data_IF_563694350994
#
_entry.id   IF_563694350994
#
_cell.length_a   1.000
_cell.length_b   1.000
_cell.length_c   1.000
_cell.angle_alpha   90.00
_cell.angle_beta   90.00
_cell.angle_gamma   90.00
#
_symmetry.space_group_name_H-M   'P 1'
#
loop_
_entity.id
_entity.type
_entity.pdbx_description
1 polymer ?
#
# COMPACT_ATOMS: atom_id res chain seq x y z
N UNK A 1 4.99 -10.14 7.95
CA UNK A 1 5.36 -8.52 8.37
C UNK A 1 4.65 -8.76 9.70
N UNK A 2 5.39 -7.96 10.64
CA UNK A 2 4.93 -7.51 12.28
C UNK A 2 4.12 -6.12 12.14
N UNK A 3 2.98 -6.19 12.35
CA UNK A 3 2.22 -4.81 12.49
C UNK A 3 2.74 -4.15 13.63
N UNK A 4 3.02 -2.15 13.79
CA UNK A 4 3.25 -1.47 15.04
C UNK A 4 2.07 -0.61 14.13
N UNK A 5 1.02 -0.64 14.23
CA UNK A 5 0.54 0.68 14.28
C UNK A 5 0.85 1.80 14.75
N UNK A 6 1.26 3.17 14.84
CA UNK A 6 1.24 4.29 15.61
C UNK A 6 -0.05 5.23 15.46
N UNK A 7 -0.50 5.74 14.24
CA UNK A 7 -1.54 6.88 13.87
C UNK A 7 -2.10 6.65 12.82
N UNK A 8 -3.44 7.02 11.85
CA UNK A 8 -4.30 6.97 10.99
C UNK A 8 -4.30 5.83 9.82
N UNK A 9 -4.24 5.71 8.60
CA UNK A 9 -4.18 4.59 7.84
C UNK A 9 -3.59 3.13 8.61
N UNK A 10 -2.71 3.76 9.10
CA UNK A 10 -2.44 2.05 9.89
C UNK A 10 -2.76 1.10 9.80
N UNK A 11 -3.92 1.52 10.84
CA UNK A 11 -4.99 0.61 11.67
C UNK A 11 -5.84 -0.30 10.78
N UNK A 12 -6.08 0.18 10.01
CA UNK A 12 -6.75 -0.53 8.33
C UNK A 12 -5.98 -1.15 7.77
N UNK A 13 -4.54 -0.41 7.47
CA UNK A 13 -3.68 -1.40 6.67
C UNK A 13 -3.18 -3.07 7.42
N UNK A 14 -3.04 -2.69 9.02
CA UNK A 14 -2.75 -3.95 10.25
C UNK A 14 -4.06 -4.65 9.68
N UNK A 15 -5.30 -4.45 9.45
CA UNK A 15 -6.42 -5.56 9.47
C UNK A 15 -6.35 -5.83 7.75
N UNK A 16 -5.93 -4.98 6.91
CA UNK A 16 -6.06 -5.41 5.77
C UNK A 16 -4.62 -6.98 5.62
N UNK A 17 -3.65 -6.25 6.47
CA UNK A 17 -2.04 -7.46 6.46
C UNK A 17 -2.38 -8.75 6.95
N UNK A 18 -3.70 -8.60 7.96
CA UNK A 18 -3.42 -9.23 9.35
C UNK A 18 -4.19 -10.81 9.16
N UNK A 19 -5.84 -10.05 9.03
CA UNK A 19 -7.60 -10.23 8.84
C UNK A 19 -7.68 -10.84 7.44
N UNK A 20 -6.93 -10.01 6.62
CA UNK A 20 -7.73 -10.61 5.53
C UNK A 20 -6.25 -10.72 4.77
N UNK A 21 -5.34 -10.48 4.24
CA UNK A 21 -3.99 -11.56 3.49
C UNK A 21 -3.45 -12.27 4.65
N UNK A 22 -3.74 -12.34 5.85
CA UNK A 22 -3.34 -13.44 6.83
C UNK A 22 -1.56 -13.57 6.47
N UNK A 23 -0.78 -12.45 5.69
CA UNK A 23 0.80 -12.45 5.78
C UNK A 23 1.37 -11.69 6.96
N UNK A 24 0.68 -11.13 8.07
CA UNK A 24 1.05 -10.61 9.11
C UNK A 24 0.46 -11.18 10.64
N UNK A 25 1.52 -10.32 11.68
CA UNK A 25 1.28 -10.78 13.31
C UNK A 25 1.04 -9.51 13.57
N UNK A 26 0.13 -9.25 14.66
CA UNK A 26 0.25 -7.82 15.39
C UNK A 26 1.00 -7.78 16.37
N UNK A 27 1.35 -7.15 16.79
CA UNK A 27 2.58 -6.76 18.06
C UNK A 27 1.37 -6.79 19.01
N UNK A 28 0.54 -6.03 18.72
CA UNK A 28 -0.83 -5.53 20.00
C UNK A 28 -1.09 -4.38 20.55
N UNK A 29 -0.77 -3.34 19.54
CA UNK A 29 -1.40 -2.20 19.94
C UNK A 29 -2.53 -1.94 19.47
N UNK A 30 -3.25 -1.09 20.69
CA UNK A 30 -5.09 -1.19 21.03
C UNK A 30 -5.63 0.20 20.99
N UNK A 31 -4.36 1.31 21.05
CA UNK A 31 -4.98 2.76 20.63
C UNK A 31 -3.82 3.54 20.03
N UNK A 32 -4.24 4.47 19.61
CA UNK A 32 -3.48 5.75 19.00
C UNK A 32 -2.70 6.12 19.94
N UNK A 33 -1.10 6.40 19.38
CA UNK A 33 -0.77 7.58 20.46
C UNK A 33 -0.78 8.78 20.62
N UNK A 34 -1.00 8.61 22.01
CA UNK A 34 -1.69 10.18 22.82
C UNK A 34 -0.23 11.29 22.37
N UNK A 35 -0.78 12.13 21.94
CA UNK A 35 0.32 13.15 21.78
C UNK A 35 0.82 13.90 23.19
N UNK A 36 -0.18 13.92 24.32
CA UNK A 36 0.06 13.92 25.38
C UNK A 36 0.97 13.77 26.44
N UNK A 37 1.36 12.80 26.16
CA UNK A 37 2.63 12.40 27.08
C UNK A 37 1.89 11.24 28.24
N UNK A 38 0.52 10.99 28.08
CA UNK A 38 0.26 10.13 28.87
C UNK A 38 0.21 8.50 28.17
N UNK A 39 1.47 8.46 28.72
CA UNK A 39 1.31 6.88 27.29
C UNK A 39 0.52 5.84 27.62
N UNK A 40 -0.79 5.33 27.88
CA UNK A 40 -1.25 3.95 28.50
C UNK A 40 -1.17 3.02 27.01
N UNK A 41 -0.55 3.20 26.07
CA UNK A 41 -0.38 1.88 25.02
C UNK A 41 0.97 1.37 24.87
N UNK A 42 1.93 1.44 25.88
CA UNK A 42 3.35 1.28 25.66
C UNK A 42 3.46 -0.28 25.12
N UNK A 43 3.97 -0.38 24.12
CA UNK A 43 4.20 -2.33 23.44
C UNK A 43 5.17 -2.34 24.34
N UNK A 44 4.91 -3.94 25.24
CA UNK A 44 5.96 -4.05 26.61
C UNK A 44 6.75 -5.29 25.54
N UNK A 45 7.76 -5.55 25.84
CA UNK A 45 8.95 -6.37 25.12
C UNK A 45 8.43 -7.59 24.90
N UNK A 46 7.49 -8.02 26.07
CA UNK A 46 7.03 -9.54 26.02
C UNK A 46 5.86 -9.18 24.18
N UNK A 47 5.56 -8.55 24.31
CA UNK A 47 4.58 -8.46 22.98
C UNK A 47 5.35 -8.38 21.60
N UNK A 48 6.37 -7.79 22.37
CA UNK A 48 7.28 -7.78 20.89
C UNK A 48 7.83 -9.39 20.45
N UNK A 49 8.19 -10.02 21.52
CA UNK A 49 8.92 -11.27 21.82
C UNK A 49 8.06 -12.54 20.96
N UNK A 50 6.97 -12.22 21.63
CA UNK A 50 6.04 -13.28 21.37
C UNK A 50 5.34 -12.94 19.71
N UNK A 51 5.23 -11.67 19.32
CA UNK A 51 5.18 -11.45 17.96
C UNK A 51 6.17 -11.60 17.10
N UNK A 52 7.30 -11.74 17.56
CA UNK A 52 8.24 -12.53 16.91
C UNK A 52 8.74 -14.23 16.50
N UNK A 53 8.44 -14.65 17.74
CA UNK A 53 8.39 -16.17 17.99
C UNK A 53 6.79 -16.75 17.05
N UNK A 54 5.61 -15.48 16.97
CA UNK A 54 4.88 -16.22 16.27
C UNK A 54 5.18 -15.95 14.68
N UNK A 55 6.03 -14.84 13.85
CA UNK A 55 6.08 -14.84 12.75
C UNK A 55 7.10 -15.78 12.53
N UNK A 56 8.04 -16.12 13.00
CA UNK A 56 9.40 -17.26 12.49
C UNK A 56 9.06 -18.40 13.23
N UNK A 57 7.88 -18.56 13.85
CA UNK A 57 7.42 -20.10 14.01
C UNK A 57 7.15 -20.86 12.29
N UNK A 58 7.32 -22.54 12.79
CA UNK A 58 7.59 -23.61 11.96
C UNK A 58 6.58 -24.29 11.91
N UNK A 59 5.24 -23.51 12.39
CA UNK A 59 3.92 -24.20 12.72
C UNK A 59 3.10 -24.15 10.88
N UNK A 60 2.28 -24.82 11.01
CA UNK A 60 1.54 -24.37 9.82
C UNK A 60 0.96 -23.35 9.54
N UNK A 61 0.63 -22.53 10.26
CA UNK A 61 0.29 -21.16 9.96
C UNK A 61 1.18 -20.49 9.81
N UNK A 62 2.42 -20.20 10.68
CA UNK A 62 3.65 -19.63 9.88
C UNK A 62 3.95 -19.94 8.21
N UNK A 63 3.72 -21.23 7.74
CA UNK A 63 4.48 -21.75 6.54
C UNK A 63 3.56 -21.02 5.86
N UNK A 64 2.33 -21.07 6.02
CA UNK A 64 0.96 -20.76 5.23
C UNK A 64 0.97 -19.04 5.18
N UNK A 65 1.42 -18.65 6.10
CA UNK A 65 1.68 -17.15 5.99
C UNK A 65 2.74 -16.52 4.92
N UNK A 66 3.99 -17.29 5.00
CA UNK A 66 4.75 -16.97 4.19
C UNK A 66 4.63 -17.24 3.14
N UNK A 67 4.01 -18.64 2.56
CA UNK A 67 3.51 -19.21 1.49
C UNK A 67 2.60 -17.49 0.70
N UNK A 68 1.53 -17.13 1.16
CA UNK A 68 0.61 -16.33 0.79
C UNK A 68 1.38 -15.16 0.59
N UNK A 69 2.69 -14.66 1.42
CA UNK A 69 3.22 -13.51 0.82
C UNK A 69 4.08 -13.30 -0.43
N UNK A 70 4.35 -14.94 -0.44
CA UNK A 70 5.32 -15.24 -1.96
C UNK A 70 4.06 -15.34 -3.17
N UNK A 71 3.00 -15.48 -3.27
CA UNK A 71 1.98 -15.45 -3.89
C UNK A 71 1.75 -14.06 -4.24
N UNK A 72 1.29 -13.39 -3.25
CA UNK A 72 1.05 -11.82 -3.34
C UNK A 72 2.58 -11.25 -4.10
N UNK A 73 3.09 -12.16 -3.80
CA UNK A 73 4.77 -10.74 -4.76
C UNK A 73 4.96 -11.50 -5.44
N UNK A 74 4.62 -12.51 -6.59
CA UNK A 74 4.69 -12.92 -7.74
C UNK A 74 3.31 -12.40 -8.78
N UNK A 75 1.79 -12.10 -7.82
CA UNK A 75 1.26 -11.44 -8.33
C UNK A 75 1.44 -9.97 -8.35
N UNK A 76 1.93 -9.07 -7.57
CA UNK A 76 2.41 -7.77 -7.41
C UNK A 76 3.98 -7.70 -8.81
N UNK A 77 4.48 -8.42 -8.79
CA UNK A 77 5.45 -8.38 -10.20
C UNK A 77 4.87 -8.61 -11.44
N UNK A 78 4.07 -9.60 -11.45
CA UNK A 78 3.73 -9.83 -13.03
C UNK A 78 2.24 -8.72 -13.35
N UNK A 79 1.50 -7.86 -12.34
CA UNK A 79 1.08 -6.95 -12.17
C UNK A 79 1.34 -5.51 -12.86
N UNK A 80 3.41 -5.25 -12.52
CA UNK A 80 4.00 -4.28 -13.17
C UNK A 80 4.45 -4.43 -14.79
N UNK A 81 4.72 -5.57 -14.91
CA UNK A 81 5.78 -6.17 -16.07
C UNK A 81 4.86 -5.72 -17.09
N UNK A 82 5.42 -5.85 -18.13
CA UNK A 82 4.79 -5.34 -19.85
C UNK A 82 3.62 -6.24 -20.16
N UNK A 83 2.55 -5.73 -20.31
CA UNK A 83 1.34 -6.61 -20.39
C UNK A 83 0.72 -6.87 -19.00
N UNK A 84 1.03 -6.56 -18.11
CA UNK A 84 0.21 -6.68 -16.91
C UNK A 84 -0.49 -5.97 -16.82
N UNK A 85 -1.46 -6.03 -15.98
CA UNK A 85 -2.67 -4.95 -15.56
C UNK A 85 -2.70 -3.76 -15.40
N UNK A 86 -1.39 -3.37 -14.26
CA UNK A 86 -1.06 -1.94 -14.00
C UNK A 86 -0.28 -1.23 -15.47
N UNK A 87 0.76 -2.12 -15.42
CA UNK A 87 1.03 -1.60 -17.05
C UNK A 87 0.04 -1.27 -18.38
N UNK A 88 -1.04 -2.12 -18.30
CA UNK A 88 -1.79 -1.87 -19.20
C UNK A 88 -2.45 -0.40 -18.56
N UNK A 89 -3.58 -0.82 -17.67
CA UNK A 89 -4.74 0.21 -17.06
C UNK A 89 -3.98 1.49 -17.02
N UNK A 90 -3.20 1.48 -16.09
CA UNK A 90 -2.63 2.56 -15.42
C UNK A 90 -1.79 3.20 -15.19
N UNK A 91 -0.35 2.63 -16.19
CA UNK A 91 0.72 3.24 -17.03
C UNK A 91 0.42 4.50 -17.98
N UNK A 92 -0.53 3.84 -18.75
CA UNK A 92 -0.61 5.26 -20.11
C UNK A 92 -1.27 6.78 -19.16
N UNK A 93 -2.11 6.51 -18.21
CA UNK A 93 -2.57 7.43 -17.48
C UNK A 93 -1.77 8.50 -16.56
N UNK A 94 -1.02 7.96 -15.80
CA UNK A 94 0.26 8.00 -15.11
C UNK A 94 1.19 8.73 -16.21
N UNK A 95 1.86 7.82 -17.17
CA UNK A 95 2.92 8.87 -18.28
C UNK A 95 2.04 10.11 -19.02
N UNK A 96 0.47 9.81 -18.88
CA UNK A 96 0.12 11.36 -19.80
C UNK A 96 0.59 12.00 -18.70
N UNK A 97 0.04 12.35 -17.45
CA UNK A 97 0.50 13.21 -16.18
C UNK A 97 1.23 13.92 -16.22
N UNK A 98 2.35 12.76 -16.26
CA UNK A 98 3.66 12.92 -16.56
C UNK A 98 4.38 14.11 -17.45
N UNK A 99 3.96 13.43 -18.20
CA UNK A 99 3.97 14.02 -19.56
C UNK A 99 3.61 15.62 -20.07
N UNK A 100 2.29 16.20 -18.81
CA UNK A 100 1.55 17.33 -18.88
C UNK A 100 0.76 17.04 -20.05
N UNK A 101 0.31 15.95 -20.94
CA UNK A 101 -0.37 16.21 -21.86
C UNK A 101 -1.82 16.55 -22.02
N UNK A 102 -2.38 16.42 -20.73
CA UNK A 102 -3.84 16.72 -20.46
C UNK A 102 -4.25 17.89 -20.09
N UNK A 103 -3.03 18.77 -19.95
CA UNK A 103 -2.73 20.37 -19.92
C UNK A 103 -2.57 20.80 -21.14
N UNK A 104 -1.62 20.33 -21.97
CA UNK A 104 -1.41 20.76 -22.69
C UNK A 104 -1.97 20.92 -24.45
N UNK A 105 -2.66 19.51 -24.20
CA UNK A 105 -3.66 19.16 -25.68
C UNK A 105 -5.05 20.21 -25.20
N UNK A 106 -5.87 20.43 -23.88
CA UNK A 106 -6.89 21.02 -23.35
C UNK A 106 -6.26 23.06 -23.82
N UNK A 107 -4.89 22.88 -23.62
CA UNK A 107 -4.54 24.36 -23.70
C UNK A 107 -4.53 24.86 -25.71
N UNK A 108 -4.10 23.58 -26.22
CA UNK A 108 -4.03 23.93 -27.73
C UNK A 108 -5.10 23.79 -28.10
N UNK A 109 -5.73 23.12 -27.54
CA UNK A 109 -7.53 22.84 -27.98
C UNK A 109 -8.65 24.05 -28.13
N UNK A 110 -8.05 24.95 -27.22
CA UNK A 110 -8.51 26.33 -26.55
C UNK A 110 -7.96 27.66 -27.09
N UNK A 111 -7.02 27.57 -27.96
CA UNK A 111 -6.25 27.91 -28.93
C UNK A 111 -6.84 27.98 -30.53
N UNK A 112 -6.63 26.96 -30.66
CA UNK A 112 -7.46 26.86 -32.27
C UNK A 112 -8.62 27.55 -32.36
N UNK A 113 -9.62 27.80 -31.33
CA UNK A 113 -10.56 28.48 -32.38
C UNK A 113 -10.76 29.53 -32.31
N UNK A 114 -9.56 30.65 -32.52
CA UNK A 114 -9.61 31.80 -32.66
C UNK A 114 -8.52 32.31 -34.03
N UNK A 115 -8.00 31.49 -34.62
CA UNK A 115 -6.78 31.69 -35.76
C UNK A 115 -7.32 31.36 -37.25
N UNK A 116 -8.77 31.09 -37.18
CA UNK A 116 -9.39 30.77 -38.77
C UNK A 116 -10.97 32.02 -39.20
N UNK A 117 -10.53 32.97 -38.20
CA UNK A 117 -11.68 33.86 -38.56
C UNK A 117 -11.38 35.56 -38.56
N UNK A 118 -9.74 35.37 -39.18
CA UNK A 118 -9.78 36.99 -40.21
C UNK A 118 -8.86 36.27 -41.43
N UNK A 119 -9.85 36.98 -42.62
CA UNK A 119 -9.30 37.14 -43.37
C UNK A 119 -7.91 38.38 -43.66
#
# INVERSE_FOLDING_TARGET
MITWPMFAEQFFNEKLIVNVLGIGVRVGVEGRMSFDGESEDLVRWDQVKRAIEKLMDGSEEGRMRRKRAEELAEMASNAVEEGGLVFILDMPAVSGALAGEDLNEKIRRKRVPFLVLSL
#
